data_IF_175003635040
#
_entry.id   IF_175003635040
#
_cell.length_a   1.000
_cell.length_b   1.000
_cell.length_c   1.000
_cell.angle_alpha   90.00
_cell.angle_beta   90.00
_cell.angle_gamma   90.00
#
_symmetry.space_group_name_H-M   'P 1'
#
loop_
_entity.id
_entity.type
_entity.pdbx_description
1 polymer ?
#
# COMPACT_ATOMS: atom_id res chain seq x y z
N UNK A 1 4.98 -4.53 -21.67
CA UNK A 1 4.62 -5.33 -20.93
C UNK A 1 6.27 -6.14 -20.58
N UNK A 2 6.28 -7.00 -19.83
CA UNK A 2 7.16 -8.01 -19.76
C UNK A 2 8.49 -7.58 -19.89
N UNK A 3 9.08 -6.40 -19.89
CA UNK A 3 10.47 -6.07 -20.18
C UNK A 3 11.12 -6.27 -19.39
N UNK A 4 11.23 -6.28 -18.24
CA UNK A 4 12.25 -6.88 -16.74
C UNK A 4 12.12 -8.36 -16.97
N UNK A 5 11.24 -9.36 -17.47
CA UNK A 5 11.32 -10.57 -17.01
C UNK A 5 12.08 -11.19 -18.48
N UNK A 6 11.89 -10.37 -19.46
CA UNK A 6 13.01 -10.40 -20.50
C UNK A 6 13.99 -10.12 -20.70
N UNK A 7 14.22 -9.19 -20.01
CA UNK A 7 15.73 -8.58 -19.20
C UNK A 7 16.62 -9.37 -18.89
N UNK A 8 15.59 -9.65 -17.66
CA UNK A 8 16.31 -10.69 -16.71
C UNK A 8 16.66 -12.15 -17.12
N UNK A 9 15.75 -12.53 -18.14
CA UNK A 9 15.62 -14.08 -18.94
C UNK A 9 16.80 -14.15 -19.97
N UNK A 10 17.40 -12.98 -20.37
CA UNK A 10 18.38 -12.35 -21.37
C UNK A 10 19.65 -12.45 -20.51
N UNK A 11 19.52 -11.99 -19.81
CA UNK A 11 20.97 -11.89 -18.50
C UNK A 11 21.13 -12.99 -17.93
N UNK A 12 23.04 -13.33 -18.52
CA UNK A 12 23.62 -14.25 -17.65
C UNK A 12 23.65 -14.11 -16.23
N UNK A 13 22.45 -14.83 -15.84
CA UNK A 13 22.35 -14.64 -14.07
C UNK A 13 23.60 -15.65 -13.46
N UNK A 14 24.09 -15.24 -12.74
CA UNK A 14 24.87 -16.44 -12.64
C UNK A 14 24.49 -16.69 -10.90
N UNK A 15 24.68 -18.28 -10.43
CA UNK A 15 23.96 -18.93 -9.30
C UNK A 15 23.87 -17.62 -8.10
N UNK A 16 25.17 -17.21 -7.72
CA UNK A 16 25.16 -16.12 -6.62
C UNK A 16 24.10 -14.63 -6.82
N UNK A 17 23.93 -14.50 -8.05
CA UNK A 17 22.64 -13.28 -8.17
C UNK A 17 21.28 -14.18 -7.89
N UNK A 18 20.92 -14.67 -8.37
CA UNK A 18 19.82 -15.96 -8.04
C UNK A 18 19.49 -16.55 -6.99
N UNK A 19 21.03 -16.47 -5.95
CA UNK A 19 20.69 -16.97 -4.44
C UNK A 19 20.35 -15.48 -3.97
N UNK A 20 20.84 -14.67 -4.26
CA UNK A 20 20.60 -13.18 -3.53
C UNK A 20 19.61 -12.36 -3.50
N UNK A 21 18.74 -12.91 -4.92
CA UNK A 21 17.55 -12.72 -5.19
C UNK A 21 16.18 -13.43 -4.64
N UNK A 22 16.51 -14.49 -3.89
CA UNK A 22 15.46 -15.84 -3.10
C UNK A 22 16.17 -15.09 -1.64
N UNK A 23 16.85 -14.43 -1.59
CA UNK A 23 17.29 -14.05 0.11
C UNK A 23 16.52 -12.78 -0.02
N UNK A 24 16.81 -12.24 -1.09
CA UNK A 24 16.05 -10.81 -0.66
C UNK A 24 14.54 -10.91 -1.01
N UNK A 25 13.81 -11.61 -1.80
CA UNK A 25 12.30 -12.23 -2.14
C UNK A 25 12.17 -12.56 -0.67
N UNK A 26 12.48 -13.89 0.15
CA UNK A 26 11.91 -14.02 1.40
C UNK A 26 12.14 -13.18 2.55
N UNK A 27 13.39 -12.51 2.87
CA UNK A 27 13.34 -11.02 3.81
C UNK A 27 12.00 -10.50 3.43
N UNK A 28 11.62 -9.82 2.12
CA UNK A 28 10.29 -8.85 1.61
C UNK A 28 9.34 -9.70 1.79
N UNK A 29 9.09 -10.82 1.88
CA UNK A 29 7.69 -11.43 1.78
C UNK A 29 7.58 -11.54 3.23
N UNK A 30 8.82 -11.85 4.64
CA UNK A 30 8.27 -11.48 5.71
C UNK A 30 7.65 -10.63 5.83
N UNK A 31 8.56 -9.48 5.51
CA UNK A 31 8.13 -8.20 6.47
C UNK A 31 6.40 -7.65 5.18
N UNK A 32 6.18 -7.82 4.09
CA UNK A 32 4.72 -7.91 3.30
C UNK A 32 3.77 -8.65 4.26
N UNK A 33 3.97 -10.10 4.75
CA UNK A 33 2.92 -11.09 5.23
C UNK A 33 2.17 -9.80 6.49
N UNK A 34 2.64 -9.56 8.05
CA UNK A 34 2.08 -8.45 8.62
C UNK A 34 1.58 -7.07 7.99
N UNK A 35 2.14 -6.32 6.57
CA UNK A 35 1.85 -5.39 6.72
C UNK A 35 0.87 -5.20 5.62
N UNK A 36 0.82 -6.59 4.51
CA UNK A 36 -0.79 -6.58 4.18
C UNK A 36 -1.83 -6.77 5.11
N UNK A 37 -1.52 -7.83 6.14
CA UNK A 37 -2.66 -8.19 7.04
C UNK A 37 -2.91 -6.67 7.97
N UNK A 38 -2.23 -5.84 8.40
CA UNK A 38 -2.30 -4.62 8.88
C UNK A 38 -3.00 -3.14 8.74
N UNK A 39 -2.38 -3.12 6.71
CA UNK A 39 -3.39 -2.33 5.60
C UNK A 39 -5.00 -2.58 5.57
N UNK A 40 -5.06 -4.28 5.61
CA UNK A 40 -6.47 -5.08 5.76
C UNK A 40 -7.57 -4.35 6.43
N UNK A 41 -7.05 -4.78 7.84
CA UNK A 41 -7.83 -4.04 9.01
C UNK A 41 -8.46 -3.04 9.04
N UNK A 42 -7.01 -1.98 8.31
CA UNK A 42 -7.31 -0.67 8.42
C UNK A 42 -8.11 -0.07 7.47
N UNK A 43 -8.18 -0.80 6.64
CA UNK A 43 -8.97 -0.70 5.65
C UNK A 43 -10.44 -1.43 5.79
N UNK A 44 -10.95 -1.79 7.07
CA UNK A 44 -11.94 -2.01 7.44
C UNK A 44 -12.26 -3.60 6.81
N UNK A 45 -11.27 -4.71 6.09
CA UNK A 45 -11.76 -6.14 6.04
C UNK A 45 -10.89 -6.92 6.57
N UNK A 46 -11.35 -8.11 6.62
CA UNK A 46 -10.06 -9.07 7.20
C UNK A 46 -8.76 -9.53 7.09
N UNK A 47 -8.59 -9.47 7.53
CA UNK A 47 -6.35 -9.79 7.09
C UNK A 47 -6.77 -10.60 6.03
N UNK A 48 -6.85 -11.91 6.13
CA UNK A 48 -6.82 -12.77 4.64
C UNK A 48 -6.62 -11.90 3.22
N UNK A 49 -7.93 -11.06 3.43
CA UNK A 49 -7.92 -10.48 1.99
C UNK A 49 -6.63 -9.94 2.10
N UNK A 50 -6.04 -9.27 2.56
CA UNK A 50 -4.69 -7.96 1.97
C UNK A 50 -3.91 -9.30 1.76
N UNK A 51 -3.88 -10.23 2.56
CA UNK A 51 -2.64 -11.97 2.26
C UNK A 51 -3.28 -11.98 0.73
N UNK A 52 -4.32 -12.44 0.31
CA UNK A 52 -4.40 -13.30 -1.04
C UNK A 52 -4.13 -11.70 -1.91
N UNK A 53 -4.33 -10.39 -1.35
CA UNK A 53 -4.18 -9.31 -2.71
C UNK A 53 -2.63 -9.48 -2.66
N UNK A 54 -1.63 -9.19 -1.87
CA UNK A 54 -0.67 -8.84 -1.83
C UNK A 54 0.40 -10.30 -2.90
N UNK A 55 -0.46 -11.57 -2.39
CA UNK A 55 0.17 -12.75 -3.28
C UNK A 55 -0.02 -12.66 -5.05
N UNK A 56 -1.39 -12.37 -4.79
CA UNK A 56 -1.65 -12.61 -6.23
C UNK A 56 -0.84 -11.34 -6.25
N UNK A 57 -1.33 -10.35 -6.64
CA UNK A 57 -0.75 -8.83 -7.20
C UNK A 57 0.37 -8.89 -7.26
N UNK A 58 1.04 -9.12 -6.10
CA UNK A 58 3.01 -9.49 -5.84
C UNK A 58 3.41 -10.12 -7.65
N UNK A 59 2.98 -11.36 -7.73
CA UNK A 59 3.15 -12.42 -8.65
C UNK A 59 2.67 -11.39 -10.19
N UNK A 60 1.42 -10.93 -9.61
CA UNK A 60 1.21 -10.78 -11.51
C UNK A 60 1.99 -9.08 -11.80
N UNK A 61 2.14 -8.44 -10.87
CA UNK A 61 2.86 -7.23 -11.22
C UNK A 61 4.92 -7.77 -11.08
N UNK A 62 5.20 -8.85 -10.55
CA UNK A 62 6.79 -9.28 -10.76
C UNK A 62 6.94 -10.09 -11.98
N UNK A 63 5.73 -10.39 -13.13
CA UNK A 63 5.80 -10.87 -14.47
C UNK A 63 5.61 -10.24 -15.42
N UNK A 64 4.25 -9.18 -15.29
CA UNK A 64 3.98 -8.28 -15.72
C UNK A 64 4.96 -6.82 -15.37
N UNK A 65 5.40 -6.56 -14.61
CA UNK A 65 6.20 -5.02 -14.39
C UNK A 65 7.29 -4.63 -15.52
N UNK A 66 7.57 -3.44 -15.61
CA UNK A 66 8.73 -2.84 -16.78
C UNK A 66 10.31 -2.85 -15.88
N UNK A 67 10.11 -3.11 -14.33
CA UNK A 67 11.25 -2.43 -13.80
C UNK A 67 11.76 -4.20 -13.29
N UNK A 68 13.25 -3.96 -13.07
CA UNK A 68 13.65 -5.21 -12.31
C UNK A 68 13.77 -5.15 -10.86
N UNK A 69 13.82 -3.79 -10.02
CA UNK A 69 14.37 -3.72 -8.78
C UNK A 69 13.13 -3.12 -8.25
N UNK A 70 11.88 -3.15 -8.47
CA UNK A 70 10.71 -2.41 -7.96
C UNK A 70 9.58 -3.25 -7.29
N UNK A 71 9.53 -3.18 -6.08
CA UNK A 71 8.68 -4.19 -5.15
C UNK A 71 7.12 -3.58 -5.25
N UNK A 72 6.34 -4.40 -5.31
CA UNK A 72 4.96 -3.07 -5.85
C UNK A 72 4.51 -4.26 -4.30
N UNK A 73 3.63 -3.38 -3.29
CA UNK A 73 2.93 -4.07 -2.05
C UNK A 73 1.68 -2.66 -2.06
N UNK A 74 0.79 -3.00 -1.17
CA UNK A 74 0.18 -2.34 -0.60
C UNK A 74 0.65 -0.86 -0.01
N UNK A 75 -0.60 0.45 -0.18
CA UNK A 75 0.25 1.36 0.57
C UNK A 75 -1.09 2.20 1.33
N UNK A 76 -0.60 2.35 2.77
CA UNK A 76 -1.31 2.99 3.73
C UNK A 76 -2.16 4.41 2.95
N UNK A 77 -1.54 5.25 2.16
CA UNK A 77 -2.22 6.11 1.67
C UNK A 77 -3.60 6.08 1.54
N UNK A 78 -3.97 4.65 0.83
CA UNK A 78 -4.97 4.63 0.18
C UNK A 78 -6.38 4.38 1.32
N UNK A 79 -5.90 3.85 2.31
CA UNK A 79 -6.44 3.43 3.60
C UNK A 79 -7.55 5.00 3.85
N UNK A 80 -7.23 5.65 3.74
CA UNK A 80 -8.22 7.18 3.75
C UNK A 80 -9.05 6.92 2.72
N UNK A 81 -8.84 6.20 1.56
CA UNK A 81 -10.07 6.00 0.55
C UNK A 81 -10.82 4.86 0.59
N UNK A 82 -10.09 3.54 0.80
CA UNK A 82 -10.69 2.01 1.24
C UNK A 82 -11.74 2.18 2.30
N UNK A 83 -10.89 2.39 3.53
CA UNK A 83 -12.65 2.54 4.80
C UNK A 83 -13.60 3.05 4.42
N UNK A 84 -13.98 3.77 3.95
CA UNK A 84 -15.24 4.93 3.54
C UNK A 84 -15.72 3.56 2.64
N UNK A 85 -15.24 3.11 1.09
CA UNK A 85 -15.79 2.36 0.85
C UNK A 85 -16.45 1.16 1.56
N UNK A 86 -14.97 -0.16 1.90
CA UNK A 86 -15.60 -0.74 2.86
C UNK A 86 -16.90 -0.97 3.65
N UNK A 87 -16.75 0.44 5.07
CA UNK A 87 -17.72 0.59 5.93
C UNK A 87 -19.36 0.89 5.32
N UNK A 88 -19.50 1.22 3.81
CA UNK A 88 -20.44 2.11 3.04
C UNK A 88 -21.04 0.73 2.48
N UNK A 89 -19.90 -0.21 1.65
CA UNK A 89 -20.63 -0.79 0.69
C UNK A 89 -20.04 -2.67 0.74
N UNK A 90 -19.17 -2.35 2.15
CA UNK A 90 -18.35 -3.97 1.95
C UNK A 90 -17.49 -4.31 1.55
N UNK A 91 -17.17 -5.44 1.46
CA UNK A 91 -16.18 -6.14 0.82
C UNK A 91 -16.59 -6.06 -1.12
N UNK A 92 -17.39 -6.14 -1.44
CA UNK A 92 -18.05 -6.23 -3.06
C UNK A 92 -17.82 -5.12 -3.46
N UNK A 93 -18.13 -3.57 -2.64
CA UNK A 93 -17.92 -2.11 -3.05
C UNK A 93 -16.47 -2.11 -3.41
N UNK A 94 -15.09 -2.44 -2.87
CA UNK A 94 -14.23 -2.68 -2.40
C UNK A 94 -13.56 -3.17 -3.71
N UNK A 95 -14.02 -4.80 -4.06
CA UNK A 95 -13.44 -5.53 -5.30
C UNK A 95 -14.33 -4.88 -6.70
N UNK A 96 -15.62 -4.04 -7.00
CA UNK A 96 -16.01 -3.18 -8.17
C UNK A 96 -14.98 -1.85 -7.73
N UNK A 97 -15.11 -1.26 -7.23
CA UNK A 97 -14.08 -0.25 -7.15
C UNK A 97 -11.99 -0.20 -7.60
N UNK A 98 -12.09 -1.20 -6.71
CA UNK A 98 -10.76 -1.94 -7.51
C UNK A 98 -10.24 -2.19 -8.76
N UNK A 99 -11.73 -3.25 -9.19
CA UNK A 99 -12.24 -3.40 -10.77
C UNK A 99 -11.96 -2.52 -11.66
N UNK A 100 -12.53 -1.53 -11.02
CA UNK A 100 -12.71 0.03 -12.19
C UNK A 100 -11.56 0.92 -12.18
N UNK A 101 -11.41 1.16 -11.02
CA UNK A 101 -9.93 1.42 -10.78
C UNK A 101 -8.99 0.91 -11.92
N UNK A 102 -8.63 -0.55 -11.74
CA UNK A 102 -8.00 -1.13 -12.43
C UNK A 102 -7.95 -1.05 -14.21
N UNK A 103 -9.26 -0.63 -14.94
CA UNK A 103 -9.70 -0.69 -16.35
C UNK A 103 -9.12 0.55 -16.35
N UNK A 104 -9.13 1.78 -15.43
CA UNK A 104 -8.89 3.25 -15.82
C UNK A 104 -7.24 3.03 -15.79
N UNK A 105 -6.59 2.68 -14.94
CA UNK A 105 -5.46 2.41 -14.64
C UNK A 105 -4.36 1.96 -15.96
N UNK A 106 -5.09 0.49 -16.97
CA UNK A 106 -4.91 -0.06 -17.48
C UNK A 106 -5.07 0.60 -19.10
N UNK A 107 -6.21 1.67 -19.39
CA UNK A 107 -6.52 2.69 -20.32
C UNK A 107 -5.21 3.64 -20.38
N UNK A 108 -5.28 4.34 -18.92
CA UNK A 108 -3.49 5.06 -18.71
C UNK A 108 -2.41 4.92 -19.57
N UNK A 109 -2.31 3.42 -18.82
CA UNK A 109 -1.37 2.85 -19.40
C UNK A 109 -0.85 2.74 -20.76
N UNK A 110 -2.28 2.35 -21.55
CA UNK A 110 -2.17 2.31 -23.18
C UNK A 110 -1.98 3.47 -23.55
N UNK A 111 -2.36 4.37 -23.31
CA UNK A 111 -2.62 6.20 -23.54
C UNK A 111 -1.10 6.91 -23.31
N UNK A 112 -0.11 6.18 -22.50
CA UNK A 112 1.00 6.10 -22.34
C UNK A 112 1.31 7.31 -21.22
N UNK A 113 0.32 7.86 -20.44
CA UNK A 113 -0.05 8.81 -20.09
C UNK A 113 1.12 9.18 -18.35
N UNK A 114 1.31 7.86 -18.49
CA UNK A 114 2.02 8.04 -17.17
C UNK A 114 3.78 8.73 -17.39
N UNK A 115 3.28 9.50 -18.79
CA UNK A 115 4.77 10.50 -18.72
C UNK A 115 4.20 11.81 -17.81
N UNK A 116 2.50 11.68 -17.91
CA UNK A 116 2.51 12.90 -17.29
C UNK A 116 2.91 13.28 -15.84
N UNK A 117 3.46 12.21 -15.22
CA UNK A 117 4.19 12.13 -13.27
C UNK A 117 5.34 13.14 -13.42
N UNK A 118 6.23 12.69 -14.96
CA UNK A 118 7.13 13.91 -15.51
C UNK A 118 7.29 15.36 -15.60
N UNK A 119 5.68 15.42 -14.99
CA UNK A 119 5.10 17.38 -15.29
C UNK A 119 4.80 17.44 -13.64
N UNK A 120 4.73 16.64 -13.21
CA UNK A 120 4.52 17.31 -11.51
C UNK A 120 6.14 17.71 -10.80
N UNK A 121 5.44 18.57 -10.38
CA UNK A 121 6.96 19.41 -9.99
C UNK A 121 7.18 18.49 -8.36
N UNK A 122 8.92 18.45 -8.64
CA UNK A 122 9.01 17.93 -7.53
C UNK A 122 9.21 18.21 -5.80
N UNK A 123 8.42 19.68 -5.59
CA UNK A 123 8.16 20.57 -4.60
C UNK A 123 6.69 19.38 -3.77
N UNK A 124 6.02 19.39 -5.16
CA UNK A 124 4.32 19.00 -4.35
C UNK A 124 4.84 17.19 -3.88
N UNK A 125 5.44 16.47 -4.72
CA UNK A 125 5.87 15.38 -4.26
C UNK A 125 6.23 14.54 -3.53
N UNK A 126 7.40 15.87 -2.64
CA UNK A 126 7.62 15.71 -1.66
C UNK A 126 6.49 16.16 -0.52
N UNK A 127 5.68 17.27 -0.53
CA UNK A 127 4.76 17.37 0.31
C UNK A 127 3.33 16.73 0.24
N UNK A 128 3.28 16.00 -0.66
CA UNK A 128 2.46 14.79 -0.99
C UNK A 128 3.18 13.60 -0.13
N UNK A 129 4.28 13.06 0.03
CA UNK A 129 4.91 12.03 1.25
C UNK A 129 4.95 12.43 2.20
N UNK A 130 4.79 13.78 2.50
CA UNK A 130 5.26 14.14 4.07
C UNK A 130 4.24 14.06 4.82
N UNK A 131 3.06 14.97 4.04
CA UNK A 131 1.65 15.08 4.30
C UNK A 131 1.21 13.55 4.80
N UNK A 132 1.60 12.57 4.07
CA UNK A 132 0.94 11.13 4.42
C UNK A 132 1.68 10.60 5.27
N UNK A 133 3.07 10.96 5.28
CA UNK A 133 3.94 10.21 6.43
C UNK A 133 3.50 10.86 7.95
N UNK A 134 3.08 12.49 7.86
CA UNK A 134 2.66 12.65 9.25
C UNK A 134 0.94 12.02 9.13
N UNK A 135 0.22 12.46 8.86
CA UNK A 135 -1.18 11.56 9.22
C UNK A 135 -0.91 10.20 9.29
N UNK A 136 0.16 9.14 8.85
CA UNK A 136 0.12 7.91 9.26
C UNK A 136 0.64 7.82 10.57
N UNK A 137 1.87 8.83 10.69
CA UNK A 137 2.75 8.78 11.92
C UNK A 137 1.47 8.97 13.28
N UNK A 138 0.83 10.43 12.58
CA UNK A 138 -0.50 10.48 14.05
C UNK A 138 -1.36 9.43 14.12
N UNK A 139 -1.85 8.84 13.17
CA UNK A 139 -2.42 7.47 13.63
C UNK A 139 -2.38 5.95 13.81
N UNK A 140 -0.88 6.09 14.00
CA UNK A 140 -0.08 5.02 14.40
C UNK A 140 0.45 5.34 15.81
N UNK A 141 0.00 6.88 16.24
CA UNK A 141 -0.10 7.04 17.90
C UNK A 141 -0.87 6.38 18.76
N UNK A 142 -1.96 6.25 18.35
CA UNK A 142 -2.90 5.55 19.15
C UNK A 142 -2.91 3.80 19.59
N UNK A 143 -1.99 3.20 18.77
CA UNK A 143 -2.00 1.90 18.75
C UNK A 143 -0.17 1.46 19.22
N UNK A 144 0.24 2.78 19.27
CA UNK A 144 2.01 2.76 19.47
C UNK A 144 1.84 2.92 21.67
N UNK A 145 0.85 3.70 21.55
CA UNK A 145 0.42 4.24 22.91
C UNK A 145 -0.39 2.95 23.94
N UNK A 146 -1.27 2.11 22.94
CA UNK A 146 -2.25 1.20 23.27
C UNK A 146 -3.55 2.22 23.97
N UNK A 147 -3.54 3.50 23.18
CA UNK A 147 -4.84 4.17 23.77
C UNK A 147 -5.93 3.91 23.79
N UNK A 148 -7.08 3.59 24.58
CA UNK A 148 -8.34 3.42 24.89
C UNK A 148 -8.99 4.03 24.29
N UNK A 149 -9.52 3.97 22.41
CA UNK A 149 -9.90 4.58 21.67
C UNK A 149 -10.86 3.54 20.74
N UNK A 150 -12.21 3.68 21.03
CA UNK A 150 -13.18 2.87 19.81
C UNK A 150 -13.00 2.71 18.41
N UNK A 151 -13.14 4.01 17.48
CA UNK A 151 -13.10 3.98 16.34
C UNK A 151 -12.03 5.97 16.29
N UNK A 152 -11.31 6.14 15.62
CA UNK A 152 -11.03 7.39 15.25
C UNK A 152 -12.10 7.84 14.21
N UNK A 153 -12.74 8.18 14.22
CA UNK A 153 -14.06 8.97 13.15
C UNK A 153 -14.09 10.08 13.31
N UNK A 154 -14.33 11.19 11.71
CA UNK A 154 -14.42 12.42 11.46
C UNK A 154 -13.51 12.70 11.01
N UNK A 155 -12.92 14.31 10.63
CA UNK A 155 -11.82 15.00 10.07
C UNK A 155 -10.18 14.78 11.13
N UNK A 156 -9.59 14.73 9.99
CA UNK A 156 -8.11 14.16 10.72
C UNK A 156 -7.86 14.96 11.91
N UNK A 157 -8.47 16.49 12.22
CA UNK A 157 -7.78 17.68 13.51
C UNK A 157 -9.14 16.75 14.59
N UNK A 158 -9.77 16.16 14.19
CA UNK A 158 -10.38 15.83 15.30
C UNK A 158 -10.03 14.43 15.59
N UNK A 159 -9.48 13.63 14.89
CA UNK A 159 -8.91 12.30 15.27
C UNK A 159 -7.47 12.66 16.17
N UNK A 160 -6.95 14.13 16.01
CA UNK A 160 -5.76 14.62 16.48
C UNK A 160 -6.09 15.25 17.70
N UNK A 161 -7.14 15.81 18.12
CA UNK A 161 -7.85 16.46 19.28
C UNK A 161 -8.25 14.90 20.01
N UNK A 162 -8.53 13.89 18.94
CA UNK A 162 -9.07 12.57 20.04
C UNK A 162 -8.05 12.12 20.52
N UNK A 163 -6.86 11.75 19.85
CA UNK A 163 -5.58 11.09 20.78
C UNK A 163 -5.39 12.04 21.70
N UNK A 164 -4.95 13.40 21.68
CA UNK A 164 -4.65 14.30 22.41
C UNK A 164 -5.42 14.01 24.13
N UNK A 165 -6.73 13.90 23.81
CA UNK A 165 -7.50 13.99 24.96
C UNK A 165 -7.57 12.55 25.78
N UNK A 166 -7.10 11.41 24.56
CA UNK A 166 -7.04 9.67 25.52
C UNK A 166 -5.70 9.67 26.16
N UNK A 167 -4.62 10.51 26.17
CA UNK A 167 -3.84 10.26 26.44
C UNK A 167 -3.33 9.41 27.82
N UNK A 168 -4.16 10.58 28.63
CA UNK A 168 -4.57 9.52 30.16
C UNK A 168 -4.81 8.00 29.93
N UNK A 169 -5.21 7.90 29.01
CA UNK A 169 -5.57 6.46 29.19
C UNK A 169 -4.16 5.49 28.50
N UNK A 170 -3.36 5.91 28.56
CA UNK A 170 -1.93 4.95 28.14
C UNK A 170 -1.82 3.60 28.85
N UNK A 171 -1.65 2.79 28.33
CA UNK A 171 -1.62 1.30 28.64
C UNK A 171 -0.28 0.53 27.58
N UNK A 172 0.57 0.55 28.74
CA UNK A 172 1.94 -0.41 27.71
C UNK A 172 1.71 -1.88 27.97
#
# INVERSE_FOLDING_TARGET
>A
LFSALTKSLASQSTFADIQADILAGLTVGVIALPLSMALAIASGVAPQHGLYTAIVAGIVIAISGGSRVNISGPTAAFVVVLLPIASQFGIGGLLVSGFMAGIILITMGLGKLGKLIEIVPYPVVIGFTAGIAVVIGTLQLKDFLGLDIESLDGEYLDKVTLIANSLATINW
#
